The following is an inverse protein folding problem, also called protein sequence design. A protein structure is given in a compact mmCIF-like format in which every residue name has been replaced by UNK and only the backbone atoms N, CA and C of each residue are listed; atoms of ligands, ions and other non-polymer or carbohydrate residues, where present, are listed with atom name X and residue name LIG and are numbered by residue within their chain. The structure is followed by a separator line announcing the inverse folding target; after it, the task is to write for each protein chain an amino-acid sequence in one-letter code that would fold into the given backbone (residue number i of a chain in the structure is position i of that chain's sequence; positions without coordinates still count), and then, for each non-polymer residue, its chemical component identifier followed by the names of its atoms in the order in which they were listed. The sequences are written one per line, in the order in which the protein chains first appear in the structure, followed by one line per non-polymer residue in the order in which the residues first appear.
data_IF_674477795123
#
_entry.id   IF_674477795123
#
_cell.length_a   1.000
_cell.length_b   1.000
_cell.length_c   1.000
_cell.angle_alpha   90.00
_cell.angle_beta   90.00
_cell.angle_gamma   90.00
#
_symmetry.space_group_name_H-M   'P 1'
#
loop_
_entity.id
_entity.type
_entity.pdbx_description
1 polymer ?
#
# COMPACT_ATOMS: atom_id res chain seq x y z
N UNK A 1 -13.98 -21.02 57.28
CA UNK A 1 -13.21 -21.87 55.81
C UNK A 1 -13.74 -21.30 54.82
N UNK A 2 -15.37 -21.37 54.66
CA UNK A 2 -15.96 -20.88 53.00
C UNK A 2 -15.82 -19.63 52.68
N UNK A 3 -15.51 -18.79 53.55
CA UNK A 3 -15.38 -16.92 53.36
C UNK A 3 -14.04 -17.06 52.23
N UNK A 4 -12.82 -17.37 52.67
CA UNK A 4 -11.91 -17.40 51.61
C UNK A 4 -11.99 -17.90 50.12
N UNK A 5 -12.64 -19.25 50.15
CA UNK A 5 -13.00 -19.71 48.60
C UNK A 5 -13.41 -18.94 48.08
N UNK A 6 -14.55 -17.95 48.79
CA UNK A 6 -15.31 -17.44 47.56
C UNK A 6 -14.40 -16.14 46.88
N UNK A 7 -13.15 -15.55 47.73
CA UNK A 7 -12.53 -14.64 47.38
C UNK A 7 -11.32 -14.86 46.24
N UNK A 8 -11.02 -16.67 46.32
CA UNK A 8 -9.93 -17.01 45.88
C UNK A 8 -10.54 -17.65 44.16
N UNK A 9 -12.01 -17.80 44.32
CA UNK A 9 -12.93 -18.05 42.87
C UNK A 9 -12.66 -16.51 42.50
N UNK A 10 -13.16 -15.45 43.00
CA UNK A 10 -13.41 -14.45 42.48
C UNK A 10 -11.86 -14.02 42.12
N UNK A 11 -11.14 -14.18 42.62
CA UNK A 11 -9.78 -13.35 42.17
C UNK A 11 -9.33 -14.48 40.74
N UNK A 12 -9.41 -16.00 40.80
CA UNK A 12 -9.14 -16.81 39.99
C UNK A 12 -10.20 -16.80 38.12
N UNK A 13 -11.51 -15.99 38.35
CA UNK A 13 -12.23 -15.28 37.71
C UNK A 13 -11.78 -13.37 36.81
N UNK A 14 -10.78 -13.10 37.90
CA UNK A 14 -10.26 -11.93 37.68
C UNK A 14 -9.31 -12.21 36.42
N UNK A 15 -8.42 -13.37 36.86
CA UNK A 15 -7.43 -13.29 35.87
C UNK A 15 -7.73 -14.27 34.91
N UNK A 16 -8.70 -14.77 34.50
CA UNK A 16 -9.16 -15.52 33.60
C UNK A 16 -9.63 -13.79 32.53
N UNK A 17 -10.29 -13.20 33.05
CA UNK A 17 -10.88 -12.05 32.38
C UNK A 17 -9.65 -11.17 31.66
N UNK A 18 -8.74 -11.31 32.56
CA UNK A 18 -7.61 -10.76 31.88
C UNK A 18 -6.47 -11.44 30.79
N UNK A 19 -6.94 -12.57 30.75
CA UNK A 19 -5.84 -13.60 29.61
C UNK A 19 -6.50 -14.12 28.54
N UNK A 20 -7.39 -12.95 28.20
CA UNK A 20 -8.40 -13.08 27.55
C UNK A 20 -7.80 -11.90 26.55
N UNK A 21 -6.43 -11.85 25.70
CA UNK A 21 -5.52 -10.43 25.15
C UNK A 21 -4.99 -11.55 23.73
N UNK A 22 -6.04 -11.72 22.89
CA UNK A 22 -5.48 -11.80 21.21
C UNK A 22 -6.82 -11.52 20.20
N UNK A 23 -7.50 -10.55 20.63
CA UNK A 23 -8.96 -10.34 19.84
C UNK A 23 -8.62 -9.81 18.44
N UNK A 24 -7.28 -8.97 18.40
CA UNK A 24 -7.15 -7.89 17.33
C UNK A 24 -5.51 -8.18 16.59
N UNK A 25 -5.68 -9.86 16.61
CA UNK A 25 -4.73 -9.73 15.52
C UNK A 25 -5.00 -9.78 14.18
N UNK A 26 -4.39 -9.20 13.57
CA UNK A 26 -4.20 -8.90 11.87
C UNK A 26 -3.04 -9.94 11.18
N UNK A 27 -3.60 -10.38 10.45
CA UNK A 27 -2.86 -11.97 10.29
C UNK A 27 -2.20 -11.39 8.51
N UNK A 28 -0.43 -11.73 8.09
CA UNK A 28 -0.54 -11.22 6.27
C UNK A 28 -0.73 -11.93 5.93
N UNK A 29 -1.71 -13.09 5.94
CA UNK A 29 -2.48 -14.12 5.39
C UNK A 29 -3.96 -12.83 4.91
N UNK A 30 -4.23 -12.42 5.90
CA UNK A 30 -5.60 -11.44 5.64
C UNK A 30 -5.31 -9.81 5.10
N UNK A 31 -4.14 -9.66 5.17
CA UNK A 31 -3.63 -8.34 4.77
C UNK A 31 -3.04 -8.15 3.15
N UNK A 32 -3.79 -7.17 2.35
CA UNK A 32 -3.29 -7.08 0.93
C UNK A 32 -2.19 -5.48 1.04
N UNK A 33 -0.74 -5.67 1.06
CA UNK A 33 -0.15 -4.91 1.33
C UNK A 33 0.25 -4.12 0.13
N UNK A 34 -0.11 -2.36 0.04
CA UNK A 34 0.10 -1.54 -1.28
C UNK A 34 1.59 -1.13 -1.00
N UNK A 35 2.37 -1.28 -2.00
CA UNK A 35 3.40 -0.78 -2.37
C UNK A 35 3.54 0.71 -2.53
N UNK A 36 2.47 0.33 -3.81
CA UNK A 36 2.37 1.51 -4.63
C UNK A 36 0.81 1.85 -5.04
N UNK A 37 0.37 3.33 -5.04
CA UNK A 37 -0.71 3.77 -5.41
C UNK A 37 -0.65 4.56 -7.12
N UNK A 38 -1.52 4.39 -7.68
CA UNK A 38 -1.07 5.05 -9.41
C UNK A 38 -2.85 5.56 -9.14
N UNK A 39 -2.82 6.89 -9.58
CA UNK A 39 -3.65 7.41 -9.90
C UNK A 39 -3.77 8.01 -11.63
N UNK A 40 -4.70 8.01 -12.40
CA UNK A 40 -5.05 7.93 -13.62
C UNK A 40 -6.26 8.97 -13.91
N UNK A 41 -6.18 9.36 -14.86
CA UNK A 41 -7.68 10.46 -15.44
C UNK A 41 -8.07 9.20 -16.58
N UNK A 42 -9.42 8.45 -16.58
CA UNK A 42 -10.01 8.29 -17.68
C UNK A 42 -10.68 8.79 -18.79
N UNK A 43 -10.39 8.65 -19.95
CA UNK A 43 -10.87 9.35 -20.94
C UNK A 43 -12.31 10.43 -20.55
N UNK A 44 -12.98 8.97 -20.10
CA UNK A 44 -14.33 9.74 -19.26
C UNK A 44 -14.51 10.54 -18.52
N UNK A 45 -13.42 11.00 -17.73
CA UNK A 45 -13.84 12.13 -16.66
C UNK A 45 -13.88 11.81 -15.35
N UNK A 46 -13.64 9.47 -15.20
CA UNK A 46 -13.63 9.34 -13.69
C UNK A 46 -12.27 9.04 -13.63
N UNK A 47 -12.29 8.46 -12.03
CA UNK A 47 -10.86 8.89 -11.69
C UNK A 47 -10.68 7.03 -11.75
N UNK A 48 -9.56 7.02 -12.26
CA UNK A 48 -8.70 5.49 -12.15
C UNK A 48 -7.60 5.47 -10.80
N UNK A 49 -7.97 4.36 -10.13
CA UNK A 49 -6.62 4.01 -8.86
C UNK A 49 -6.28 2.63 -8.99
N UNK A 50 -5.03 2.73 -9.35
CA UNK A 50 -4.32 1.23 -9.14
C UNK A 50 -3.38 0.98 -8.31
N UNK A 51 -3.88 -0.09 -7.57
CA UNK A 51 -3.41 -0.69 -6.29
C UNK A 51 -2.00 -1.96 -6.66
N UNK A 52 -0.72 -1.15 -6.34
CA UNK A 52 0.29 -2.50 -6.27
C UNK A 52 0.17 -2.90 -5.16
N UNK A 53 0.29 -4.23 -5.45
CA UNK A 53 -0.15 -5.31 -4.31
C UNK A 53 1.10 -6.05 -4.16
N UNK A 54 1.45 -6.68 -2.76
CA UNK A 54 2.86 -7.42 -3.17
C UNK A 54 2.38 -8.47 -2.21
N UNK A 55 2.91 -9.53 -2.88
CA UNK A 55 2.67 -10.84 -2.60
C UNK A 55 4.02 -11.41 -1.73
N UNK A 56 4.00 -11.33 -0.28
CA UNK A 56 5.45 -11.56 0.29
C UNK A 56 5.75 -12.88 -0.14
N UNK A 57 5.29 -14.22 0.03
CA UNK A 57 5.37 -15.50 -0.73
C UNK A 57 6.29 -15.43 -1.56
N UNK A 58 6.30 -14.61 -2.59
CA UNK A 58 6.63 -14.98 -4.15
C UNK A 58 8.19 -13.88 -4.12
N UNK A 59 8.37 -12.45 -3.30
CA UNK A 59 8.97 -12.04 -3.28
C UNK A 59 10.23 -11.94 -2.67
N UNK A 60 10.36 -12.87 -1.64
CA UNK A 60 10.88 -13.83 -0.56
C UNK A 60 11.78 -14.94 -1.36
N UNK A 61 12.81 -14.71 -2.28
CA UNK A 61 13.24 -16.05 -2.79
C UNK A 61 13.05 -17.25 -2.18
N UNK A 62 12.62 -18.52 -2.54
CA UNK A 62 12.09 -19.82 -1.61
C UNK A 62 13.83 -20.13 -0.55
N UNK A 63 13.73 -19.56 0.45
CA UNK A 63 14.13 -20.27 1.28
C UNK A 63 13.32 -21.09 2.11
N UNK A 64 12.92 -22.80 1.88
CA UNK A 64 12.93 -23.51 2.63
C UNK A 64 10.78 -24.18 2.17
N UNK A 65 11.31 -24.45 1.50
CA UNK A 65 10.22 -25.90 0.49
C UNK A 65 10.39 -25.96 -0.84
N UNK A 66 11.03 -27.23 -1.47
CA UNK A 66 10.83 -27.86 -2.40
C UNK A 66 9.25 -27.29 -3.30
N UNK A 67 9.17 -26.56 -4.34
CA UNK A 67 8.06 -26.28 -4.90
C UNK A 67 7.95 -25.28 -5.42
N UNK A 68 8.56 -24.96 -6.92
CA UNK A 68 7.89 -23.88 -7.43
C UNK A 68 8.22 -22.87 -7.44
N UNK A 69 9.30 -22.18 -7.27
CA UNK A 69 9.56 -20.77 -7.37
C UNK A 69 8.86 -20.24 -8.65
N UNK A 70 7.54 -19.63 -8.65
CA UNK A 70 7.04 -19.45 -10.27
C UNK A 70 6.00 -18.25 -9.70
N UNK A 71 5.18 -17.79 -8.41
CA UNK A 71 4.34 -17.06 -8.34
C UNK A 71 4.49 -15.45 -8.66
N UNK A 72 3.44 -14.63 -9.01
CA UNK A 72 3.82 -13.30 -9.54
C UNK A 72 4.02 -12.78 -8.00
N UNK A 73 5.21 -12.10 -8.30
CA UNK A 73 5.43 -11.35 -6.77
C UNK A 73 4.33 -10.30 -6.68
N UNK A 74 3.71 -9.20 -7.69
CA UNK A 74 3.09 -8.44 -7.62
C UNK A 74 1.46 -8.58 -8.25
N UNK A 75 0.64 -7.94 -7.57
CA UNK A 75 -0.66 -7.80 -8.14
C UNK A 75 -1.16 -6.34 -8.59
N UNK A 76 -1.86 -6.18 -9.71
CA UNK A 76 -2.00 -4.70 -10.22
C UNK A 76 -3.27 -4.82 -9.74
N UNK A 77 -4.28 -4.36 -9.50
CA UNK A 77 -5.72 -4.09 -9.02
C UNK A 77 -6.37 -2.92 -9.56
N UNK A 78 -6.59 -2.46 -10.66
CA UNK A 78 -7.40 -1.45 -11.53
C UNK A 78 -8.80 -1.37 -10.89
N UNK A 79 -9.16 -0.11 -10.68
CA UNK A 79 -10.58 0.31 -10.17
C UNK A 79 -10.78 1.81 -10.61
N UNK A 80 -12.15 2.23 -11.23
CA UNK A 80 -12.67 3.43 -11.41
C UNK A 80 -13.42 3.60 -10.90
N UNK A 81 -13.97 5.23 -10.44
CA UNK A 81 -15.62 5.71 -9.72
C UNK A 81 -15.14 7.16 -10.45
N UNK A 82 -16.39 7.55 -9.97
CA UNK A 82 -16.61 9.35 -9.95
C UNK A 82 -15.91 9.79 -9.13
N UNK A 83 -15.04 9.65 -8.15
CA UNK A 83 -13.84 9.70 -7.02
C UNK A 83 -13.03 8.79 -6.43
N UNK A 84 -12.27 9.34 -5.96
CA UNK A 84 -11.05 8.81 -5.32
C UNK A 84 -11.75 7.76 -4.75
N UNK A 85 -12.53 8.13 -3.92
CA UNK A 85 -13.02 7.57 -2.92
C UNK A 85 -13.80 6.08 -3.53
N UNK A 86 -14.81 6.90 -4.09
CA UNK A 86 -15.31 5.65 -4.79
C UNK A 86 -14.74 4.40 -5.57
N UNK A 87 -13.27 4.81 -6.20
CA UNK A 87 -12.86 3.58 -6.71
C UNK A 87 -12.00 3.13 -6.12
N UNK A 88 -11.41 3.86 -4.76
CA UNK A 88 -10.75 2.95 -3.52
C UNK A 88 -11.45 1.45 -3.64
N UNK A 89 -12.67 2.46 -3.12
CA UNK A 89 -13.96 1.60 -2.27
C UNK A 89 -14.34 0.57 -2.85
N UNK A 90 -14.38 0.63 -4.90
CA UNK A 90 -14.68 -0.78 -5.80
C UNK A 90 -13.06 -1.59 -6.18
N UNK A 91 -12.25 -0.96 -5.78
CA UNK A 91 -10.75 -1.61 -5.85
C UNK A 91 -10.62 -2.42 -4.34
N UNK A 92 -11.48 -2.48 -3.47
CA UNK A 92 -11.49 -3.06 -2.43
C UNK A 92 -12.19 -4.08 -1.97
N UNK A 93 -13.19 -4.14 -3.37
CA UNK A 93 -13.99 -5.12 -3.66
C UNK A 93 -13.51 -6.36 -4.51
N UNK A 94 -12.33 -6.03 -5.34
CA UNK A 94 -11.48 -6.79 -6.33
C UNK A 94 -10.40 -7.24 -5.75
N UNK A 95 -10.44 -7.32 -4.79
CA UNK A 95 -8.92 -7.91 -3.64
C UNK A 95 -9.83 -8.58 -2.33
N UNK A 96 -9.36 -9.91 -2.70
CA UNK A 96 -9.77 -10.90 -1.32
C UNK A 96 -9.75 -11.01 0.38
N UNK A 97 -8.29 -9.35 0.36
CA UNK A 97 -7.77 -9.02 1.65
C UNK A 97 -8.00 -7.80 2.17
N UNK A 98 -8.18 -7.63 3.37
CA UNK A 98 -8.54 -6.43 3.60
C UNK A 98 -6.70 -4.79 3.08
N UNK A 99 -7.33 -4.31 2.12
CA UNK A 99 -6.21 -3.71 1.84
C UNK A 99 -5.11 -2.71 2.99
N UNK A 100 -4.32 -2.86 2.93
CA UNK A 100 -3.45 -2.23 4.20
C UNK A 100 -2.16 -1.28 3.31
N UNK A 101 -2.43 0.27 3.16
CA UNK A 101 -1.66 1.06 3.15
C UNK A 101 -0.24 1.67 3.93
N UNK A 102 0.05 1.09 5.10
CA UNK A 102 0.86 1.82 6.04
C UNK A 102 2.51 1.34 5.32
N UNK A 103 2.31 0.63 4.10
CA UNK A 103 3.44 0.40 3.37
C UNK A 103 3.36 1.02 1.91
N UNK A 104 2.99 1.97 1.85
CA UNK A 104 2.58 2.74 0.88
C UNK A 104 3.93 3.15 0.39
N UNK A 105 4.80 3.36 -0.47
CA UNK A 105 6.39 4.13 -0.83
C UNK A 105 5.98 5.23 -1.79
N UNK A 106 5.48 4.68 -2.67
CA UNK A 106 5.58 5.79 -4.10
C UNK A 106 3.95 6.10 -4.61
N UNK A 107 3.86 6.90 -4.77
CA UNK A 107 2.15 7.80 -5.12
C UNK A 107 2.96 7.94 -6.87
N UNK A 108 2.00 7.24 -7.86
CA UNK A 108 2.56 7.84 -9.42
C UNK A 108 1.14 8.44 -9.55
N UNK A 109 1.22 9.85 -9.97
CA UNK A 109 0.33 10.46 -10.48
C UNK A 109 0.26 10.75 -11.93
N UNK A 110 -0.33 10.24 -12.90
CA UNK A 110 -0.70 10.24 -14.61
C UNK A 110 -1.10 11.94 -14.55
N UNK A 111 -0.10 12.08 -15.93
CA UNK A 111 -0.05 13.04 -16.37
C UNK A 111 -1.22 14.42 -16.72
N UNK A 112 -2.09 14.10 -17.03
CA UNK A 112 -4.10 14.65 -17.23
C UNK A 112 -4.55 14.73 -15.54
N UNK A 113 -3.86 14.06 -14.77
CA UNK A 113 -4.21 14.18 -13.56
C UNK A 113 -3.74 15.35 -12.76
N UNK A 114 -2.28 15.22 -13.14
CA UNK A 114 -1.71 16.51 -12.55
C UNK A 114 -1.53 17.59 -13.13
N UNK A 115 -2.15 17.60 -14.37
CA UNK A 115 -2.71 18.75 -15.06
C UNK A 115 -3.71 19.55 -14.51
N UNK A 116 -4.61 18.73 -14.11
CA UNK A 116 -5.88 19.26 -13.23
C UNK A 116 -5.67 19.80 -11.90
N UNK A 117 -4.53 19.30 -11.57
CA UNK A 117 -4.14 19.99 -10.05
C UNK A 117 -4.43 19.18 -8.96
N UNK A 118 -3.04 18.52 -8.32
CA UNK A 118 -3.11 17.43 -6.84
C UNK A 118 -3.26 17.99 -5.78
N UNK A 119 -3.82 18.59 -5.34
CA UNK A 119 -4.74 19.32 -4.20
C UNK A 119 -5.50 18.69 -3.66
N UNK A 120 -6.68 18.04 -3.92
CA UNK A 120 -7.22 17.24 -3.61
C UNK A 120 -7.38 15.70 -3.43
N UNK A 121 -6.54 15.25 -4.39
CA UNK A 121 -5.40 13.53 -4.19
C UNK A 121 -4.25 13.89 -2.88
N UNK A 122 -4.18 15.11 -2.69
CA UNK A 122 -2.83 14.66 -1.75
C UNK A 122 -3.89 15.02 -0.25
N UNK A 123 -4.53 15.89 -0.07
CA UNK A 123 -5.48 16.07 0.99
C UNK A 123 -6.43 14.72 1.41
N UNK A 124 -6.76 14.09 0.44
CA UNK A 124 -7.57 12.45 0.66
C UNK A 124 -6.14 12.25 1.38
N UNK A 125 -5.10 11.71 1.12
CA UNK A 125 -4.09 11.03 1.30
C UNK A 125 -3.65 10.95 2.76
N UNK A 126 -3.54 12.59 2.98
CA UNK A 126 -2.82 13.23 4.27
C UNK A 126 -4.34 12.82 5.04
N UNK A 127 -4.93 13.50 4.73
CA UNK A 127 -6.17 13.10 5.69
C UNK A 127 -6.78 11.44 6.25
N UNK A 128 -5.84 10.62 5.79
CA UNK A 128 -5.95 8.96 5.53
C UNK A 128 -4.45 8.72 6.85
N UNK A 129 -5.04 8.31 8.17
CA UNK A 129 -3.50 7.68 8.68
C UNK A 129 -3.24 6.70 8.81
N UNK A 130 -3.23 6.13 7.43
CA UNK A 130 -2.30 4.84 6.65
C UNK A 130 -1.48 5.26 6.35
N UNK A 131 -0.98 6.40 5.07
CA UNK A 131 -0.29 6.93 4.51
C UNK A 131 1.09 7.87 5.17
N UNK A 132 1.90 7.41 4.76
CA UNK A 132 3.07 8.06 5.25
C UNK A 132 3.53 9.03 4.52
N UNK A 133 3.83 10.34 5.59
CA UNK A 133 4.28 11.46 4.70
C UNK A 133 5.77 11.16 3.82
N UNK A 134 6.51 10.34 4.03
CA UNK A 134 7.78 10.20 3.74
C UNK A 134 7.01 9.27 1.98
N UNK A 135 5.90 9.22 1.52
CA UNK A 135 5.93 8.31 0.69
C UNK A 135 6.10 9.76 -0.67
N UNK A 136 7.24 8.99 -1.74
CA UNK A 136 7.38 9.71 -2.43
C UNK A 136 6.83 9.84 -3.86
N UNK A 137 5.73 11.44 -4.50
CA UNK A 137 5.56 11.68 -5.09
C UNK A 137 6.21 11.27 -6.75
N UNK A 138 5.19 10.91 -7.73
CA UNK A 138 5.81 10.76 -9.15
C UNK A 138 4.75 11.08 -10.29
N UNK A 139 5.56 11.85 -11.06
CA UNK A 139 4.10 11.78 -12.22
C UNK A 139 4.68 11.06 -13.74
N UNK A 140 3.82 10.13 -13.82
CA UNK A 140 3.86 9.25 -15.39
C UNK A 140 3.62 10.54 -16.33
N UNK A 141 4.93 11.09 -16.74
CA UNK A 141 4.48 11.93 -18.12
C UNK A 141 4.45 10.49 -19.52
N UNK A 142 3.76 11.27 -20.59
CA UNK A 142 3.49 10.78 -22.03
C UNK A 142 3.07 8.87 -21.56
N UNK A 143 2.85 8.69 -20.17
CA UNK A 143 2.19 7.41 -20.06
C UNK A 143 1.36 7.60 -18.81
N UNK A 144 0.36 6.30 -18.54
CA UNK A 144 -0.64 5.91 -17.77
C UNK A 144 0.01 5.92 -15.94
N UNK A 145 -0.35 6.03 -15.22
CA UNK A 145 0.27 5.40 -14.08
C UNK A 145 0.13 4.12 -13.65
N UNK A 146 -0.66 3.32 -14.08
CA UNK A 146 -1.16 2.11 -14.51
C UNK A 146 0.61 1.32 -15.52
N UNK A 147 0.64 1.98 -16.37
CA UNK A 147 1.96 1.08 -17.36
C UNK A 147 3.10 1.57 -16.47
N UNK A 148 3.34 2.30 -16.10
CA UNK A 148 4.60 2.70 -15.14
C UNK A 148 4.57 1.89 -13.62
N UNK A 149 3.42 1.39 -13.28
CA UNK A 149 3.77 0.42 -12.06
C UNK A 149 3.35 -1.04 -12.86
N UNK A 150 3.04 -1.81 -13.71
CA UNK A 150 2.99 -2.67 -14.45
C UNK A 150 4.75 -3.04 -15.23
N UNK A 151 5.79 -2.73 -15.45
CA UNK A 151 7.04 -2.50 -15.83
C UNK A 151 7.55 -3.73 -14.89
N UNK A 152 7.60 -4.89 -15.30
CA UNK A 152 8.32 -5.82 -14.74
C UNK A 152 10.00 -5.44 -14.85
N UNK A 153 10.40 -5.50 -13.78
CA UNK A 153 12.03 -5.34 -14.23
C UNK A 153 12.88 -6.47 -13.59
N UNK A 154 14.01 -6.77 -14.26
CA UNK A 154 15.18 -8.36 -14.02
C UNK A 154 15.83 -7.73 -12.52
N UNK A 155 15.92 -6.54 -12.22
CA UNK A 155 16.67 -6.34 -11.04
C UNK A 155 16.05 -6.13 -9.55
N UNK A 156 14.55 -5.36 -9.77
CA UNK A 156 14.15 -5.25 -8.82
C UNK A 156 12.85 -5.98 -8.95
N UNK A 157 11.92 -7.28 -8.25
CA UNK A 157 10.87 -7.71 -8.19
C UNK A 157 9.45 -6.44 -8.30
N UNK A 158 9.84 -5.97 -7.37
CA UNK A 158 8.93 -4.86 -6.89
C UNK A 158 9.06 -3.76 -7.88
N UNK A 159 8.25 -3.18 -8.81
CA UNK A 159 8.53 -1.81 -9.94
C UNK A 159 8.64 -0.56 -9.19
N UNK A 160 7.62 -0.35 -8.30
CA UNK A 160 7.85 0.41 -7.05
C UNK A 160 9.21 1.01 -6.28
N UNK A 161 9.76 -0.32 -6.04
CA UNK A 161 11.14 -0.07 -5.30
C UNK A 161 12.41 0.50 -6.30
N UNK A 162 12.23 -0.09 -7.38
CA UNK A 162 13.20 -0.37 -8.58
C UNK A 162 13.16 1.77 -8.72
N UNK A 163 11.71 1.85 -9.23
CA UNK A 163 11.33 3.70 -9.36
C UNK A 163 11.90 4.58 -7.96
N UNK A 164 11.71 4.09 -6.70
CA UNK A 164 12.50 4.84 -5.72
C UNK A 164 14.12 4.96 -5.78
N UNK A 165 14.54 3.34 -5.82
CA UNK A 165 15.92 3.32 -5.96
C UNK A 165 16.48 4.48 -7.09
N UNK A 166 15.96 4.15 -8.22
CA UNK A 166 16.70 4.77 -8.83
C UNK A 166 16.41 6.66 -8.76
N UNK A 167 15.63 6.47 -8.53
CA UNK A 167 15.48 8.78 -7.70
C UNK A 167 16.08 8.65 -7.21
N UNK A 168 16.20 8.03 -6.53
CA UNK A 168 17.56 8.48 -5.27
C UNK A 168 19.08 7.98 -5.38
N UNK A 169 19.34 7.16 -6.24
CA UNK A 169 20.65 6.95 -6.85
C UNK A 169 20.51 8.24 -7.72
N UNK A 170 19.81 8.69 -8.78
CA UNK A 170 19.89 9.76 -10.11
C UNK A 170 20.35 11.25 -8.85
N UNK A 171 19.37 11.43 -7.80
CA UNK A 171 19.75 12.40 -6.78
C UNK A 171 21.27 12.83 -6.43
N UNK A 172 21.33 11.41 -5.95
CA UNK A 172 22.79 11.82 -5.10
C UNK A 172 23.67 11.45 -5.70
N UNK A 173 23.87 10.86 -6.97
CA UNK A 173 25.12 10.81 -7.81
C UNK A 173 25.10 11.71 -9.02
N UNK A 174 23.82 11.83 -9.53
CA UNK A 174 23.88 13.00 -10.73
C UNK A 174 23.32 14.95 -9.89
N UNK A 175 22.52 14.46 -8.82
CA UNK A 175 21.79 15.66 -8.75
C UNK A 175 20.93 16.02 -10.07
N UNK A 176 20.44 15.50 -10.54
CA UNK A 176 19.20 15.80 -11.61
C UNK A 176 18.17 15.75 -11.52
N UNK A 177 17.54 15.51 -10.46
CA UNK A 177 16.57 14.94 -10.34
C UNK A 177 16.47 15.35 -8.54
N UNK A 178 15.57 16.15 -8.05
CA UNK A 178 14.67 16.19 -6.88
C UNK A 178 13.44 14.87 -6.71
N UNK A 179 14.10 14.55 -5.47
CA UNK A 179 12.96 13.63 -5.01
C UNK A 179 12.07 14.95 -3.89
N UNK A 180 10.64 14.55 -4.51
CA UNK A 180 9.76 14.97 -3.65
C UNK A 180 9.03 13.76 -3.20
N UNK A 181 8.65 13.87 -1.58
CA UNK A 181 7.89 13.20 -0.68
C UNK A 181 6.26 14.20 -0.22
N UNK A 182 5.21 13.50 -0.30
CA UNK A 182 3.90 13.55 0.19
C UNK A 182 4.43 15.06 0.83
N UNK A 183 4.89 14.93 2.37
CA UNK A 183 5.51 15.94 3.18
C UNK A 183 6.01 17.24 2.77
N UNK A 184 6.29 17.08 1.41
CA UNK A 184 6.65 18.17 1.15
C UNK A 184 6.32 19.02 0.24
N UNK A 185 5.24 18.67 -0.25
CA UNK A 185 4.36 19.00 -1.43
C UNK A 185 3.36 19.71 -0.60
N UNK A 186 2.60 18.99 0.63
CA UNK A 186 2.22 19.67 1.14
C UNK A 186 2.56 21.06 2.00
#
# INVERSE_FOLDING_TARGET
MKRNGIVYVALLFLCITMLSGCWSKKELTDLAFVIAVGLDKTEDGKYAVIFQIVNPGNVAGTTQRGGGSGGVPISLCKATGDTLLEASRKGSKKVSRLIYYAHTNLLVIGEELAKEGIGGVLDVMERSNQFRTTTMVVIAQHHTAEDVLKVLTPIDKIPANEIIKTLKFSEKIWGQTVRVNIGEVI
#
